data_IF_778449618367
#
_entry.id   IF_778449618367
#
_cell.length_a   1.000
_cell.length_b   1.000
_cell.length_c   1.000
_cell.angle_alpha   90.00
_cell.angle_beta   90.00
_cell.angle_gamma   90.00
#
_symmetry.space_group_name_H-M   'P 1'
#
loop_
_entity.id
_entity.type
_entity.pdbx_description
1 polymer ?
#
# COMPACT_ATOMS: atom_id res chain seq x y z
N UNK A 1 -34.50 42.31 14.33
CA UNK A 1 -33.02 41.24 14.58
C UNK A 1 -33.19 40.43 13.53
N UNK A 2 -32.16 40.29 12.23
CA UNK A 2 -31.30 39.71 11.41
C UNK A 2 -30.66 38.51 12.17
N UNK A 3 -30.59 37.08 12.74
CA UNK A 3 -29.74 36.04 12.49
C UNK A 3 -29.02 35.80 12.14
N UNK A 4 -27.82 36.17 11.66
CA UNK A 4 -26.97 35.22 10.40
C UNK A 4 -26.91 34.35 11.16
N UNK A 5 -27.00 32.71 10.33
CA UNK A 5 -26.32 31.70 10.91
C UNK A 5 -25.03 31.67 10.09
N UNK A 6 -23.79 31.58 10.12
CA UNK A 6 -22.79 31.03 9.69
C UNK A 6 -22.70 29.80 9.73
N UNK A 7 -22.90 28.66 9.03
CA UNK A 7 -22.55 26.95 8.31
C UNK A 7 -21.20 27.20 7.98
N UNK A 8 -19.87 27.35 8.59
CA UNK A 8 -18.95 26.94 8.04
C UNK A 8 -19.27 25.52 7.58
N UNK A 9 -18.51 24.85 6.35
CA UNK A 9 -18.11 23.83 6.68
C UNK A 9 -16.84 23.15 7.54
N UNK A 10 -17.54 22.11 8.22
CA UNK A 10 -16.52 21.16 9.04
C UNK A 10 -15.59 20.47 8.24
N UNK A 11 -14.46 21.19 8.59
CA UNK A 11 -13.39 20.53 7.95
C UNK A 11 -12.87 19.17 8.45
N UNK A 12 -13.60 18.56 8.26
CA UNK A 12 -13.12 16.99 8.41
C UNK A 12 -11.24 16.26 7.73
N UNK A 13 -10.74 15.84 8.48
CA UNK A 13 -9.15 15.96 8.10
C UNK A 13 -9.23 14.31 7.86
N UNK A 14 -9.60 13.83 6.56
CA UNK A 14 -9.19 12.39 6.76
C UNK A 14 -7.50 12.23 6.90
N UNK A 15 -7.53 11.19 7.94
CA UNK A 15 -6.32 10.94 8.41
C UNK A 15 -5.65 9.29 8.11
N UNK A 16 -5.02 8.89 7.84
CA UNK A 16 -4.13 7.70 7.12
C UNK A 16 -3.52 7.60 8.13
N UNK A 17 -3.59 6.24 8.99
CA UNK A 17 -2.50 5.53 9.50
C UNK A 17 -1.98 3.85 8.70
N UNK A 18 -0.62 3.81 8.38
CA UNK A 18 -0.10 2.79 8.12
C UNK A 18 1.02 2.71 8.39
N UNK A 19 0.98 0.71 9.20
CA UNK A 19 1.91 0.07 10.15
C UNK A 19 2.62 -1.19 9.15
N UNK A 20 3.52 -1.32 9.30
CA UNK A 20 3.84 -2.48 8.82
C UNK A 20 5.08 -2.19 7.57
N UNK A 21 5.32 -3.38 7.02
CA UNK A 21 6.33 -2.64 5.61
C UNK A 21 6.71 -4.46 4.85
N UNK A 22 7.64 -4.42 4.28
CA UNK A 22 8.36 -5.59 4.08
C UNK A 22 9.95 -5.21 3.85
N UNK A 23 10.32 -6.43 4.33
CA UNK A 23 11.68 -6.25 3.65
C UNK A 23 11.90 -7.49 3.19
N UNK A 24 13.01 -7.25 2.29
CA UNK A 24 13.09 -8.80 1.17
C UNK A 24 14.76 -8.86 1.24
N UNK A 25 15.25 -10.45 1.68
CA UNK A 25 15.99 -10.83 1.71
C UNK A 25 16.63 -11.89 0.49
N UNK A 26 17.45 -11.47 -0.31
CA UNK A 26 17.68 -12.53 -1.57
C UNK A 26 19.09 -13.11 -0.64
N UNK A 27 18.85 -14.00 -0.97
CA UNK A 27 19.99 -15.22 -0.60
C UNK A 27 19.75 -16.61 -0.98
N UNK A 28 20.66 -17.93 -0.86
CA UNK A 28 20.84 -18.73 -0.88
C UNK A 28 19.40 -19.73 -1.09
N UNK A 29 18.14 -19.56 -0.33
CA UNK A 29 17.02 -19.43 -0.40
C UNK A 29 15.80 -19.16 -1.30
N UNK A 30 16.58 -18.24 -1.90
CA UNK A 30 15.73 -17.84 -3.47
C UNK A 30 16.18 -18.72 -4.75
N UNK A 31 17.36 -20.08 -4.10
CA UNK A 31 17.28 -21.03 -5.29
C UNK A 31 16.47 -22.09 -5.13
N UNK A 32 15.67 -22.37 -6.75
CA UNK A 32 14.54 -23.24 -6.98
C UNK A 32 14.88 -24.62 -6.18
N UNK A 33 16.25 -24.91 -6.49
CA UNK A 33 16.54 -26.43 -6.53
C UNK A 33 18.20 -26.19 -5.57
N UNK A 34 18.38 -25.12 -5.23
CA UNK A 34 20.42 -25.19 -4.55
C UNK A 34 20.86 -25.22 -6.00
N UNK A 35 22.29 -25.08 -4.96
CA UNK A 35 23.04 -24.52 -6.22
C UNK A 35 23.03 -24.86 -7.54
N UNK A 36 23.35 -23.89 -8.76
CA UNK A 36 23.35 -24.13 -10.30
C UNK A 36 22.20 -24.53 -10.75
N UNK A 37 20.85 -24.27 -9.90
CA UNK A 37 20.02 -24.19 -10.22
C UNK A 37 19.22 -22.76 -10.15
N UNK A 38 17.78 -22.26 -10.86
CA UNK A 38 17.18 -21.05 -11.50
C UNK A 38 16.80 -20.03 -9.94
N UNK A 39 16.69 -18.96 -10.09
CA UNK A 39 16.20 -18.09 -9.37
C UNK A 39 14.84 -18.48 -9.21
N UNK A 40 14.07 -18.03 -8.17
CA UNK A 40 12.53 -17.82 -7.63
C UNK A 40 12.47 -16.65 -8.32
N UNK A 41 11.05 -16.79 -9.19
CA UNK A 41 10.45 -15.38 -10.62
C UNK A 41 10.19 -14.39 -9.43
N UNK A 42 9.47 -14.76 -8.08
CA UNK A 42 9.14 -13.57 -6.91
C UNK A 42 8.72 -14.04 -5.83
N UNK A 43 8.67 -13.09 -5.34
CA UNK A 43 8.52 -13.39 -3.71
C UNK A 43 7.72 -12.38 -3.32
N UNK A 44 6.76 -12.91 -2.18
CA UNK A 44 5.14 -12.04 -2.09
C UNK A 44 5.28 -12.26 -0.52
N UNK A 45 5.53 -11.29 0.26
CA UNK A 45 5.15 -11.35 1.72
C UNK A 45 3.73 -11.45 2.46
N UNK A 46 4.02 -11.56 3.42
CA UNK A 46 2.45 -11.83 4.43
C UNK A 46 1.34 -11.25 4.00
N UNK A 47 0.05 -11.48 4.06
CA UNK A 47 -1.12 -11.43 3.45
C UNK A 47 -1.10 -9.91 4.29
N UNK A 48 -1.03 -9.47 5.62
CA UNK A 48 -1.30 -8.38 6.62
C UNK A 48 0.14 -7.81 6.61
N UNK A 49 1.60 -7.86 5.79
CA UNK A 49 2.20 -6.84 5.78
C UNK A 49 2.53 -5.49 6.25
N UNK A 50 1.42 -4.78 5.42
CA UNK A 50 1.24 -3.96 6.27
C UNK A 50 -0.76 -3.50 6.57
N UNK A 51 -1.05 -2.78 7.70
CA UNK A 51 -2.20 -2.72 7.66
C UNK A 51 -2.42 -1.10 8.10
N UNK A 52 -3.71 -0.79 6.55
CA UNK A 52 -4.18 1.02 7.15
C UNK A 52 -5.28 0.94 7.57
N UNK A 53 -5.02 2.17 8.53
CA UNK A 53 -6.20 2.95 8.98
C UNK A 53 -6.72 4.14 8.56
N UNK A 54 -7.87 4.39 8.35
CA UNK A 54 -8.60 5.30 7.08
C UNK A 54 -9.15 6.16 8.50
N UNK A 55 -9.33 7.10 9.15
CA UNK A 55 -10.00 7.71 9.98
C UNK A 55 -10.38 9.20 9.99
N UNK A 56 -11.28 9.92 10.88
CA UNK A 56 -11.27 11.42 10.47
C UNK A 56 -12.22 11.73 9.71
N UNK A 57 -13.05 10.67 9.44
CA UNK A 57 -13.84 11.36 7.66
C UNK A 57 -15.21 12.04 8.44
N UNK A 58 -15.66 12.67 7.99
CA UNK A 58 -17.13 13.77 8.38
C UNK A 58 -18.76 12.76 8.13
N UNK A 59 -18.36 11.43 7.98
CA UNK A 59 -19.05 10.36 8.17
C UNK A 59 -19.12 9.00 7.05
N UNK A 60 -20.24 8.06 7.04
CA UNK A 60 -19.82 6.84 6.00
C UNK A 60 -19.96 6.88 5.13
N UNK A 61 -20.52 8.16 4.39
CA UNK A 61 -20.37 8.52 3.09
C UNK A 61 -19.34 9.61 2.42
N UNK A 62 -18.18 10.21 3.56
CA UNK A 62 -17.99 10.77 3.12
C UNK A 62 -16.17 10.12 2.55
N UNK A 63 -15.96 10.77 1.30
CA UNK A 63 -15.12 9.45 0.01
C UNK A 63 -14.05 10.01 0.08
N UNK A 64 -13.02 9.19 -0.19
CA UNK A 64 -11.77 9.06 0.21
C UNK A 64 -11.05 8.17 -1.09
N UNK A 65 -9.69 8.36 -1.24
CA UNK A 65 -8.70 7.73 -2.54
C UNK A 65 -7.61 7.49 -1.94
N UNK A 66 -7.12 6.11 -1.88
CA UNK A 66 -5.33 6.21 -1.41
C UNK A 66 -4.90 6.29 -2.84
N UNK A 67 -3.47 6.86 -2.48
CA UNK A 67 -2.66 6.40 -3.70
C UNK A 67 -1.35 6.02 -2.73
N UNK A 68 -0.38 5.37 -3.47
CA UNK A 68 0.73 4.82 -3.01
C UNK A 68 1.85 4.88 -4.06
N UNK A 69 3.45 4.81 -3.27
CA UNK A 69 3.95 5.25 -3.93
C UNK A 69 5.60 4.89 -3.28
N UNK A 70 6.75 4.72 -3.75
CA UNK A 70 7.93 4.55 -3.18
C UNK A 70 8.72 5.67 -2.91
N UNK A 71 9.57 5.77 -1.96
CA UNK A 71 11.10 6.52 -1.95
C UNK A 71 11.71 6.53 -2.85
N UNK A 72 11.67 6.75 -4.00
CA UNK A 72 12.82 6.67 -4.59
C UNK A 72 12.80 5.65 -5.67
N UNK A 73 14.31 5.68 -6.31
CA UNK A 73 14.55 4.69 -7.59
C UNK A 73 15.12 3.25 -6.31
N UNK A 74 14.52 2.27 -6.49
CA UNK A 74 14.97 1.11 -6.43
C UNK A 74 16.07 0.62 -6.06
N UNK A 75 16.68 0.08 -5.29
CA UNK A 75 18.05 -0.22 -5.09
C UNK A 75 18.10 -1.12 -6.01
N UNK A 76 16.61 -2.48 -5.94
CA UNK A 76 17.45 -3.11 -7.12
C UNK A 76 16.86 -2.66 -8.82
N UNK A 77 17.92 -3.15 -9.48
CA UNK A 77 17.80 -2.52 -10.67
C UNK A 77 16.86 -3.78 -11.36
N UNK A 78 15.83 -3.62 -12.51
CA UNK A 78 14.98 -4.71 -13.25
C UNK A 78 13.81 -5.67 -11.75
N UNK A 79 13.65 -4.74 -10.85
CA UNK A 79 12.93 -5.48 -10.04
C UNK A 79 11.32 -4.40 -10.01
N UNK A 80 10.45 -5.01 -10.18
CA UNK A 80 9.27 -4.66 -10.02
C UNK A 80 8.80 -4.73 -8.24
N UNK A 81 8.47 -4.00 -7.34
CA UNK A 81 7.45 -4.01 -6.81
C UNK A 81 5.93 -3.70 -7.06
N UNK A 82 5.22 -4.24 -6.38
CA UNK A 82 3.93 -4.56 -6.91
C UNK A 82 3.09 -4.78 -4.85
N UNK A 83 1.99 -3.74 -5.44
CA UNK A 83 0.91 -4.06 -3.76
C UNK A 83 -0.30 -4.04 -4.05
N UNK A 84 -1.14 -5.45 -3.22
CA UNK A 84 -2.21 -5.12 -2.88
C UNK A 84 -3.03 -5.07 -2.13
N UNK A 85 -4.21 -5.47 -2.10
CA UNK A 85 -4.95 -5.41 -0.62
C UNK A 85 -5.98 -6.70 -0.28
N UNK A 86 -5.84 -6.98 0.68
CA UNK A 86 -5.95 -8.37 1.07
C UNK A 86 -7.23 -8.57 1.81
N UNK A 87 -7.69 -7.40 2.62
CA UNK A 87 -8.57 -7.49 3.51
C UNK A 87 -9.41 -6.03 3.22
N UNK A 88 -10.61 -6.13 3.48
CA UNK A 88 -11.52 -4.93 3.39
C UNK A 88 -11.97 -3.91 4.72
N UNK A 89 -11.06 -4.77 5.46
CA UNK A 89 -10.67 -4.11 7.25
C UNK A 89 -12.26 -4.43 7.68
N UNK A 90 -12.67 -3.26 8.53
CA UNK A 90 -14.04 -2.96 9.22
C UNK A 90 -14.27 -1.58 9.45
N UNK A 91 -15.15 -0.78 9.66
CA UNK A 91 -15.90 0.47 9.87
C UNK A 91 -17.00 0.34 9.22
N UNK A 92 -17.22 2.42 9.34
CA UNK A 92 -18.66 3.08 9.27
C UNK A 92 -18.77 2.77 7.64
N UNK A 93 -17.82 2.37 6.68
CA UNK A 93 -17.99 3.32 5.57
C UNK A 93 -17.77 2.15 4.45
N UNK A 94 -17.22 2.71 3.27
CA UNK A 94 -17.01 1.13 2.44
C UNK A 94 -15.66 1.24 1.88
N UNK A 95 -14.77 0.33 1.17
CA UNK A 95 -13.93 -0.05 0.55
C UNK A 95 -13.98 -0.97 -0.97
N UNK A 96 -12.78 -0.23 -2.10
CA UNK A 96 -13.25 -0.81 -3.29
C UNK A 96 -11.99 -0.81 -4.00
N UNK A 97 -11.70 -1.15 -4.80
CA UNK A 97 -10.54 -1.26 -5.75
C UNK A 97 -9.41 -2.30 -4.47
N UNK A 98 -7.73 -2.27 -5.52
CA UNK A 98 -6.96 -2.41 -4.69
C UNK A 98 -6.72 -3.88 -4.78
N UNK A 99 -7.69 -4.76 -5.02
CA UNK A 99 -7.58 -6.65 -5.15
C UNK A 99 -6.79 -7.27 -5.83
N UNK A 100 -6.11 -6.18 -6.79
CA UNK A 100 -5.41 -7.05 -7.86
C UNK A 100 -3.86 -6.35 -7.55
N UNK A 101 -2.84 -6.93 -8.44
CA UNK A 101 -1.62 -6.17 -8.31
C UNK A 101 -1.47 -4.91 -9.02
N UNK A 102 -1.01 -3.96 -8.42
CA UNK A 102 -0.77 -2.59 -9.22
C UNK A 102 0.66 -2.48 -8.77
N UNK A 103 1.67 -1.61 -10.02
CA UNK A 103 3.09 -1.42 -9.33
C UNK A 103 2.99 -0.06 -8.34
N UNK A 104 4.32 -0.83 -7.79
CA UNK A 104 4.50 0.72 -6.99
C UNK A 104 5.41 1.67 -7.29
N UNK A 105 5.28 2.94 -8.22
CA UNK A 105 5.94 3.30 -9.02
C UNK A 105 6.83 4.86 -7.94
N UNK A 106 7.36 5.72 -8.11
CA UNK A 106 7.95 6.63 -7.19
C UNK A 106 7.16 7.81 -7.69
N UNK A 107 6.13 8.30 -8.69
CA UNK A 107 4.75 8.92 -8.89
C UNK A 107 3.73 7.64 -8.01
N UNK A 108 2.58 9.16 -7.40
CA UNK A 108 1.44 8.37 -7.05
C UNK A 108 1.00 7.57 -7.85
N UNK A 109 0.20 6.48 -7.46
CA UNK A 109 -0.58 5.48 -8.45
C UNK A 109 -2.01 5.66 -7.59
N UNK A 110 -3.02 5.69 -7.85
CA UNK A 110 -4.48 4.93 -7.87
C UNK A 110 -4.06 3.25 -6.80
N UNK A 111 -4.59 3.70 -5.53
CA UNK A 111 -4.20 1.93 -5.56
C UNK A 111 -5.93 1.34 -5.06
N UNK A 112 -6.39 2.00 -3.74
CA UNK A 112 -8.11 1.63 -3.71
C UNK A 112 -8.96 3.42 -3.28
N UNK A 113 -9.96 3.00 -2.79
CA UNK A 113 -10.63 3.98 -2.75
C UNK A 113 -11.69 3.45 -1.74
N UNK A 114 -12.76 4.17 -1.13
CA UNK A 114 -13.84 3.81 -0.15
C UNK A 114 -14.10 4.83 0.14
N UNK A 115 -14.91 5.00 1.47
CA UNK A 115 -15.83 6.10 2.20
C UNK A 115 -15.86 5.80 3.66
N UNK A 116 -16.47 6.69 4.25
CA UNK A 116 -16.34 6.49 5.96
C UNK A 116 -14.34 6.14 6.56
N UNK A 117 -14.67 6.04 8.15
CA UNK A 117 -13.86 5.24 8.76
C UNK A 117 -13.75 3.98 8.18
N UNK A 118 -12.54 3.80 8.42
CA UNK A 118 -12.16 1.62 8.02
C UNK A 118 -10.59 1.42 8.65
N UNK A 119 -10.73 0.50 9.46
CA UNK A 119 -9.77 0.13 10.30
C UNK A 119 -9.26 -1.56 10.04
N UNK A 120 -8.05 -1.66 10.00
CA UNK A 120 -7.36 -3.10 9.52
C UNK A 120 -7.40 -3.58 8.31
N UNK A 121 -7.58 -2.62 7.18
CA UNK A 121 -7.48 -2.86 5.81
C UNK A 121 -6.33 -3.57 5.99
N UNK A 122 -5.69 -4.49 5.16
CA UNK A 122 -4.70 -5.45 4.98
C UNK A 122 -4.41 -5.37 3.68
N UNK A 123 -3.09 -5.24 3.55
CA UNK A 123 -1.89 -5.09 2.15
C UNK A 123 -0.95 -6.01 2.46
N UNK A 124 -0.49 -6.78 1.08
CA UNK A 124 0.52 -7.24 0.66
C UNK A 124 1.24 -7.06 -0.43
N UNK A 125 2.75 -7.33 -0.60
CA UNK A 125 3.76 -6.65 -1.31
C UNK A 125 3.98 -8.02 -2.29
N UNK A 126 4.41 -7.82 -3.47
CA UNK A 126 5.33 -8.91 -4.33
C UNK A 126 6.04 -8.28 -4.78
N UNK A 127 7.27 -8.66 -4.97
CA UNK A 127 8.58 -8.28 -6.29
C UNK A 127 8.41 -9.89 -6.94
N UNK A 128 8.62 -8.99 -8.22
CA UNK A 128 8.50 -9.63 -9.60
C UNK A 128 10.21 -9.23 -9.84
N UNK A 129 10.87 -9.66 -11.20
CA UNK A 129 11.82 -9.84 -12.02
C UNK A 129 12.98 -9.49 -11.12
N UNK A 130 13.43 -11.02 -9.91
CA UNK A 130 14.51 -11.22 -9.40
C UNK A 130 15.70 -12.38 -10.33
N UNK A 131 16.55 -11.73 -10.94
CA UNK A 131 17.54 -12.20 -11.69
C UNK A 131 18.82 -12.07 -11.26
N UNK A 132 20.06 -12.81 -11.83
CA UNK A 132 21.31 -13.20 -11.75
C UNK A 132 21.92 -11.70 -11.70
N UNK A 133 21.07 -10.42 -12.20
CA UNK A 133 22.17 -9.35 -12.20
C UNK A 133 21.67 -8.42 -10.40
N UNK A 134 20.41 -9.38 -9.98
CA UNK A 134 20.30 -8.77 -8.58
C UNK A 134 21.63 -9.24 -7.78
N UNK A 135 22.16 -8.91 -6.70
CA UNK A 135 22.87 -9.31 -6.46
C UNK A 135 22.39 -10.15 -4.93
N UNK A 136 23.16 -10.82 -4.15
CA UNK A 136 22.64 -11.02 -2.57
C UNK A 136 22.89 -9.96 -1.91
N UNK A 137 21.39 -9.31 -1.08
CA UNK A 137 21.67 -8.59 0.43
C UNK A 137 20.48 -8.37 0.63
N UNK A 138 20.06 -7.50 1.60
CA UNK A 138 19.02 -7.19 2.03
C UNK A 138 18.21 -6.18 1.47
N UNK A 139 16.79 -5.71 1.29
CA UNK A 139 16.55 -4.88 0.06
C UNK A 139 15.32 -4.11 1.07
N UNK A 140 15.53 -2.89 1.38
CA UNK A 140 14.03 -2.81 1.51
C UNK A 140 13.58 -1.01 0.72
N UNK A 141 12.54 -0.90 0.55
CA UNK A 141 12.01 0.37 0.41
C UNK A 141 10.83 0.89 1.15
N UNK A 142 10.49 2.52 1.51
CA UNK A 142 9.86 2.99 2.20
C UNK A 142 8.43 3.35 1.31
N UNK A 143 7.49 2.59 1.58
CA UNK A 143 6.34 2.53 0.69
C UNK A 143 5.30 4.23 1.64
N UNK A 144 4.79 5.23 0.80
CA UNK A 144 4.19 6.37 1.36
C UNK A 144 2.34 6.06 0.57
N UNK A 145 1.53 5.46 1.85
CA UNK A 145 0.64 6.15 1.08
C UNK A 145 -0.07 7.36 1.76
N UNK A 146 -0.90 7.84 0.65
CA UNK A 146 -1.16 8.97 0.91
C UNK A 146 -2.67 8.49 0.56
N UNK A 147 -3.54 9.77 1.59
CA UNK A 147 -5.62 9.63 1.54
C UNK A 147 -5.55 11.11 0.83
N UNK A 148 -6.43 11.43 0.15
CA UNK A 148 -7.38 11.63 -0.47
C UNK A 148 -8.72 12.28 -0.52
N UNK A 149 -8.88 13.18 0.42
CA UNK A 149 -10.43 13.34 0.31
C UNK A 149 -11.04 14.07 -1.25
N UNK A 150 -12.16 13.41 -1.38
CA UNK A 150 -12.69 13.45 -2.70
C UNK A 150 -14.47 13.90 -2.47
#
# INVERSE_FOLDING_TARGET
MAFLILSGPSACAVDIYAAGGCNFIIDSSCLVGGAGSDLMKYFESKLDATVINITGTGGSGDAWQVRVRKSGVSQMQGVTLYVKRTGDGSGSGTVSGGSSYVAVETSDTDFFEGSGDRTDITVQYKVSGISINVPPGNYSATIIFTVVDR
#
